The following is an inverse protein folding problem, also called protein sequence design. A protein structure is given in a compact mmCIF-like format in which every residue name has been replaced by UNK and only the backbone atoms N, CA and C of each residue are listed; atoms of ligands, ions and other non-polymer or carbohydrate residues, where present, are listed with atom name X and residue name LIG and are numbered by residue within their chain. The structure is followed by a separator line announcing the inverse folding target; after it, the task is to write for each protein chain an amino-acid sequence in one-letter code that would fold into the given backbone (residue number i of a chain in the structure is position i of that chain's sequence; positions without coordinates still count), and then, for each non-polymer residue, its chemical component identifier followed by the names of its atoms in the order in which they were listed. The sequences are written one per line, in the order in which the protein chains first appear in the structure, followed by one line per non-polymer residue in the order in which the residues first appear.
data_IF_836224947885
#
_entry.id   IF_836224947885
#
_cell.length_a   1.000
_cell.length_b   1.000
_cell.length_c   1.000
_cell.angle_alpha   90.00
_cell.angle_beta   90.00
_cell.angle_gamma   90.00
#
_symmetry.space_group_name_H-M   'P 1'
#
loop_
_entity.id
_entity.type
_entity.pdbx_description
1 polymer ?
#
# COMPACT_ATOMS: atom_id res chain seq x y z
N UNK A 1 -31.37 6.51 14.18
CA UNK A 1 -30.30 6.98 13.91
C UNK A 1 -28.67 6.87 15.27
N UNK A 2 -28.17 5.52 14.93
CA UNK A 2 -26.80 5.41 15.94
C UNK A 2 -25.97 7.02 16.10
N UNK A 3 -25.83 7.46 17.33
CA UNK A 3 -24.79 8.26 17.78
C UNK A 3 -23.62 7.37 18.07
N UNK A 4 -23.04 8.13 16.67
CA UNK A 4 -21.62 7.69 17.02
C UNK A 4 -20.58 8.49 17.16
N UNK A 5 -20.49 8.93 18.01
CA UNK A 5 -19.07 9.35 18.88
C UNK A 5 -17.89 9.20 17.97
N UNK A 6 -17.74 10.63 17.86
CA UNK A 6 -16.48 10.92 16.70
C UNK A 6 -15.81 9.96 17.44
N UNK A 7 -15.12 9.15 16.49
CA UNK A 7 -13.51 7.90 16.84
C UNK A 7 -12.46 8.78 16.60
N UNK A 8 -11.89 8.70 18.01
CA UNK A 8 -10.64 9.76 18.01
C UNK A 8 -9.60 10.20 17.04
N UNK A 9 -9.28 11.19 16.56
CA UNK A 9 -8.45 11.07 15.55
C UNK A 9 -7.07 10.99 16.32
N UNK A 10 -6.56 9.45 15.85
CA UNK A 10 -5.22 9.49 16.33
C UNK A 10 -4.19 10.17 15.03
N UNK A 11 -2.85 10.80 14.88
CA UNK A 11 -2.41 11.39 14.11
C UNK A 11 -1.15 9.79 13.28
N UNK A 12 -1.37 8.86 13.63
CA UNK A 12 -0.42 7.61 13.57
C UNK A 12 -1.22 6.26 14.63
N UNK A 13 -0.77 5.27 14.32
CA UNK A 13 -1.01 4.20 15.26
C UNK A 13 0.01 2.91 14.30
N UNK A 14 1.16 2.70 15.18
CA UNK A 14 2.17 1.35 14.54
C UNK A 14 2.94 1.04 16.33
N UNK A 15 3.35 0.29 15.89
CA UNK A 15 4.08 -1.01 16.92
C UNK A 15 4.30 -0.31 17.94
N UNK A 16 5.76 0.45 17.50
CA UNK A 16 6.72 0.85 18.23
C UNK A 16 7.70 1.61 17.54
N UNK A 17 7.44 3.09 18.10
CA UNK A 17 8.07 4.52 17.70
C UNK A 17 9.65 4.24 18.08
N UNK A 18 10.29 3.28 18.81
CA UNK A 18 11.36 3.37 18.76
C UNK A 18 12.25 2.63 18.14
N UNK A 19 11.44 2.20 16.92
CA UNK A 19 12.00 1.44 15.75
C UNK A 19 12.14 2.47 14.62
N UNK A 20 11.60 3.67 14.47
CA UNK A 20 11.97 4.52 13.68
C UNK A 20 13.43 4.82 13.06
N UNK A 21 14.45 5.03 14.20
CA UNK A 21 15.92 5.18 13.18
C UNK A 21 16.27 3.94 12.67
N UNK A 22 15.59 2.88 13.29
CA UNK A 22 16.50 1.51 12.17
C UNK A 22 15.61 1.43 11.06
N UNK A 23 14.30 2.01 10.77
CA UNK A 23 13.68 1.81 9.61
C UNK A 23 14.19 2.97 8.75
N UNK A 24 14.81 4.40 9.27
CA UNK A 24 15.15 4.83 8.15
C UNK A 24 16.87 4.49 7.98
N UNK A 25 17.20 3.95 8.92
CA UNK A 25 18.44 3.50 7.63
C UNK A 25 18.28 2.43 6.56
N UNK A 26 17.34 1.54 6.87
CA UNK A 26 17.06 0.87 5.89
C UNK A 26 16.14 1.37 4.67
N UNK A 27 15.36 2.51 4.96
CA UNK A 27 14.82 3.10 3.64
C UNK A 27 15.74 3.71 2.78
N UNK A 28 17.45 4.14 3.88
CA UNK A 28 18.54 5.27 2.76
C UNK A 28 19.10 3.71 1.98
N UNK A 29 18.86 2.81 2.36
CA UNK A 29 19.70 1.92 1.96
C UNK A 29 18.92 1.20 0.28
N UNK A 30 17.08 1.56 0.86
CA UNK A 30 16.21 0.91 -0.02
C UNK A 30 16.31 1.95 -1.66
N UNK A 31 16.49 2.93 -1.03
CA UNK A 31 16.74 4.25 -2.00
C UNK A 31 17.14 4.72 -3.11
N UNK A 32 18.53 3.83 -2.96
CA UNK A 32 19.70 2.93 -3.28
C UNK A 32 19.34 2.13 -4.23
N UNK A 33 18.16 0.91 -4.14
CA UNK A 33 18.06 0.39 -4.70
C UNK A 33 16.99 0.33 -5.70
N UNK A 34 16.54 1.48 -5.18
CA UNK A 34 15.17 2.34 -5.84
C UNK A 34 15.18 3.24 -6.84
N UNK A 35 15.91 3.09 -8.12
CA UNK A 35 16.66 4.16 -9.10
C UNK A 35 15.50 4.66 -9.72
N UNK A 36 14.32 4.30 -9.81
CA UNK A 36 13.20 4.58 -10.78
C UNK A 36 12.55 5.95 -10.07
N UNK A 37 12.64 5.39 -8.86
CA UNK A 37 11.58 6.38 -7.50
C UNK A 37 12.01 7.47 -7.43
N UNK A 38 13.85 7.38 -7.15
CA UNK A 38 14.74 8.55 -7.01
C UNK A 38 14.50 9.16 -8.41
N UNK A 39 14.35 8.71 -9.58
CA UNK A 39 14.78 9.67 -10.71
C UNK A 39 13.43 10.20 -10.61
N UNK A 40 12.59 9.96 -10.26
CA UNK A 40 11.12 10.69 -10.32
C UNK A 40 11.18 11.85 -9.26
N UNK A 41 11.21 11.53 -8.61
CA UNK A 41 12.04 12.68 -7.00
C UNK A 41 12.75 13.67 -7.74
N UNK A 42 13.93 13.50 -8.57
CA UNK A 42 14.15 14.40 -9.74
C UNK A 42 13.90 15.11 -10.34
N UNK A 43 13.03 14.23 -11.07
CA UNK A 43 12.87 14.88 -12.57
C UNK A 43 11.26 16.05 -12.10
N UNK A 44 10.71 15.27 -11.11
CA UNK A 44 8.95 15.96 -10.59
C UNK A 44 9.07 16.82 -9.49
N UNK A 45 9.97 16.61 -8.87
CA UNK A 45 9.97 17.17 -7.20
C UNK A 45 9.78 18.62 -7.41
N UNK A 46 10.34 19.60 -8.23
CA UNK A 46 10.74 20.56 -8.70
C UNK A 46 9.24 21.33 -9.37
N UNK A 47 8.32 20.55 -9.58
CA UNK A 47 7.20 21.22 -10.12
C UNK A 47 5.92 20.87 -10.13
N UNK A 48 6.29 19.44 -8.52
CA UNK A 48 5.54 19.33 -7.52
C UNK A 48 4.02 19.16 -7.93
N UNK A 49 3.77 18.37 -8.73
CA UNK A 49 2.72 17.94 -9.96
C UNK A 49 1.54 17.41 -9.06
N UNK A 50 1.82 16.73 -7.78
CA UNK A 50 0.79 16.38 -7.21
C UNK A 50 0.52 17.75 -5.87
N UNK A 51 0.70 18.14 -5.73
CA UNK A 51 0.02 19.24 -5.17
C UNK A 51 -1.19 19.42 -4.78
N UNK A 52 -1.75 19.24 -3.58
CA UNK A 52 -2.96 19.66 -3.51
C UNK A 52 -3.84 18.20 -3.31
N UNK A 53 -2.93 16.81 -4.14
CA UNK A 53 -3.85 15.40 -3.71
C UNK A 53 -3.74 15.00 -2.37
N UNK A 54 -4.57 14.80 -2.11
CA UNK A 54 -4.54 13.84 -0.74
C UNK A 54 -5.09 12.41 -0.75
N UNK A 55 -3.51 11.53 -0.98
CA UNK A 55 -3.99 10.41 -1.61
C UNK A 55 -3.95 8.95 -0.24
N UNK A 56 -4.92 8.46 -0.29
CA UNK A 56 -4.92 7.21 0.77
C UNK A 56 -4.32 5.90 0.24
N UNK A 57 -3.45 5.72 0.64
CA UNK A 57 -2.72 4.04 0.03
C UNK A 57 -2.97 2.95 1.23
N UNK A 58 -3.65 2.19 0.62
CA UNK A 58 -3.54 0.69 1.20
C UNK A 58 -3.13 -0.34 0.63
N UNK A 59 -1.50 -0.30 0.99
CA UNK A 59 -0.76 -1.05 0.32
C UNK A 59 0.54 -1.88 1.19
N UNK A 60 0.80 -2.99 1.33
CA UNK A 60 1.95 -3.25 2.23
C UNK A 60 2.80 -2.23 2.66
N UNK A 61 2.56 -1.84 4.20
CA UNK A 61 3.50 -0.73 4.78
C UNK A 61 5.05 -1.58 5.33
N UNK A 62 5.67 -1.79 4.30
CA UNK A 62 7.23 -1.85 3.68
C UNK A 62 8.49 -0.65 4.02
N UNK A 63 9.61 -0.84 4.05
CA UNK A 63 10.26 0.05 3.90
C UNK A 63 10.59 0.29 2.17
N UNK A 64 9.90 -0.71 1.25
CA UNK A 64 9.99 -0.11 0.00
C UNK A 64 8.88 0.77 -0.30
N UNK A 65 7.52 0.83 0.37
CA UNK A 65 6.78 1.36 0.57
C UNK A 65 6.80 2.69 1.03
N UNK A 66 7.86 2.42 2.11
CA UNK A 66 8.02 4.18 2.69
C UNK A 66 8.77 4.69 1.67
N UNK A 67 9.88 4.30 0.39
CA UNK A 67 10.37 5.26 -0.53
C UNK A 67 9.20 5.62 -1.30
N UNK A 68 8.21 4.89 -1.81
CA UNK A 68 7.13 5.52 -2.52
C UNK A 68 6.32 6.69 -1.84
N UNK A 69 6.10 6.53 -0.51
CA UNK A 69 5.22 7.37 0.43
C UNK A 69 5.83 8.63 0.30
N UNK A 70 7.23 8.82 0.59
CA UNK A 70 8.00 10.01 0.69
C UNK A 70 8.16 10.24 -1.01
N UNK A 71 8.21 9.47 -1.77
CA UNK A 71 7.93 9.85 -3.22
C UNK A 71 6.73 10.77 -3.66
N UNK A 72 5.81 10.53 -3.07
CA UNK A 72 4.63 11.52 -3.59
C UNK A 72 4.38 12.19 -2.46
N UNK A 73 5.21 12.24 -1.71
CA UNK A 73 5.05 13.77 -0.38
C UNK A 73 6.26 14.69 -1.67
N UNK A 74 7.21 14.22 -1.57
CA UNK A 74 7.98 15.17 -2.33
C UNK A 74 7.78 15.32 -3.57
N UNK A 75 6.86 14.52 -4.50
CA UNK A 75 6.10 15.27 -5.59
C UNK A 75 5.05 16.26 -5.26
N UNK A 76 4.56 16.31 -3.76
CA UNK A 76 3.74 17.45 -3.20
C UNK A 76 2.30 17.11 -2.37
N UNK A 77 2.22 15.62 -2.70
CA UNK A 77 0.79 15.05 -2.13
C UNK A 77 0.62 15.02 -0.88
N UNK A 78 -0.38 15.18 0.01
CA UNK A 78 -0.95 14.78 1.59
C UNK A 78 -0.95 13.42 1.03
N UNK A 79 -0.48 12.85 2.37
CA UNK A 79 -0.43 10.86 2.50
C UNK A 79 -0.99 10.65 3.76
N UNK A 80 -2.10 9.74 3.39
CA UNK A 80 -2.29 9.12 4.61
C UNK A 80 -2.25 7.68 3.92
N UNK A 81 -1.80 6.23 4.73
CA UNK A 81 -1.36 5.01 5.12
C UNK A 81 -1.58 4.05 5.59
N UNK A 82 -2.35 2.70 4.74
CA UNK A 82 -2.41 1.59 5.50
C UNK A 82 -2.05 0.42 4.83
N UNK A 83 -1.64 -0.64 5.83
CA UNK A 83 -1.43 -1.92 5.10
C UNK A 83 -2.23 -2.64 4.70
N UNK A 84 -2.38 -3.16 3.44
CA UNK A 84 -3.30 -4.57 2.74
C UNK A 84 -3.47 -5.75 3.16
N UNK A 85 -2.55 -5.73 4.21
CA UNK A 85 -2.47 -7.16 4.47
C UNK A 85 -2.10 -7.27 6.03
N UNK A 86 -2.84 -7.66 7.18
CA UNK A 86 -2.57 -8.06 8.53
C UNK A 86 -1.43 -8.57 9.09
N UNK A 87 -0.09 -8.97 8.33
CA UNK A 87 1.40 -9.78 8.49
C UNK A 87 2.07 -9.12 7.69
N UNK A 88 2.02 -8.28 6.49
CA UNK A 88 2.57 -7.61 5.62
C UNK A 88 3.67 -6.93 6.34
N UNK A 89 3.18 -5.86 7.28
CA UNK A 89 4.00 -4.56 7.57
C UNK A 89 4.98 -4.86 8.14
N UNK A 90 5.96 -3.78 8.02
CA UNK A 90 7.25 -4.10 8.36
C UNK A 90 7.19 -3.01 9.72
N UNK A 91 7.22 -3.27 11.19
CA UNK A 91 6.94 -2.43 11.79
C UNK A 91 8.17 -1.06 11.87
N UNK A 92 9.22 -1.05 11.67
CA UNK A 92 10.37 0.07 11.66
C UNK A 92 10.10 0.87 10.68
N UNK A 93 10.16 0.30 9.41
CA UNK A 93 9.22 0.89 8.32
C UNK A 93 7.79 2.34 8.52
N UNK A 94 7.26 1.35 9.32
CA UNK A 94 5.96 2.00 9.63
C UNK A 94 6.33 3.57 10.13
N UNK A 95 6.99 2.83 11.70
CA UNK A 95 7.81 3.70 12.41
C UNK A 95 8.17 4.89 11.97
N UNK A 96 8.90 4.49 11.11
CA UNK A 96 10.26 5.86 10.41
C UNK A 96 8.95 6.27 9.50
N UNK A 97 7.86 5.92 8.84
CA UNK A 97 6.62 7.34 8.28
C UNK A 97 6.24 7.85 9.27
N UNK A 98 6.02 7.22 10.44
CA UNK A 98 5.11 7.74 11.96
C UNK A 98 6.02 9.21 11.95
N UNK A 99 7.49 8.51 12.09
CA UNK A 99 8.48 9.80 12.92
C UNK A 99 8.31 10.80 11.55
N UNK A 100 8.37 10.68 10.43
CA UNK A 100 8.34 11.43 9.41
C UNK A 100 6.72 12.63 9.60
N UNK A 101 6.26 12.09 10.15
CA UNK A 101 5.02 13.27 10.35
C UNK A 101 3.57 13.03 9.60
N UNK A 102 4.01 11.61 8.75
CA UNK A 102 3.02 11.16 8.05
C UNK A 102 2.16 9.95 8.64
N UNK A 103 0.40 10.34 8.45
CA UNK A 103 0.13 9.26 8.89
C UNK A 103 -0.30 7.99 8.65
N UNK A 104 -0.11 7.23 9.50
CA UNK A 104 -0.16 5.87 8.93
C UNK A 104 -0.73 4.76 10.25
N UNK A 105 -1.48 3.50 9.45
CA UNK A 105 -1.68 3.09 10.55
C UNK A 105 -2.02 1.40 10.19
N UNK A 106 -0.90 1.22 10.71
CA UNK A 106 -0.30 -0.45 10.25
C UNK A 106 0.82 -0.83 11.41
N UNK A 107 0.55 -2.33 11.22
CA UNK A 107 1.82 -2.93 12.32
C UNK A 107 1.53 -4.14 11.96
N UNK A 108 2.36 -5.01 12.34
CA UNK A 108 2.57 -6.69 12.37
C UNK A 108 1.78 -7.48 13.02
N UNK A 109 0.57 -8.15 12.51
CA UNK A 109 -0.24 -8.86 13.24
C UNK A 109 -1.25 -8.28 13.82
N UNK A 110 -1.88 -7.45 13.21
CA UNK A 110 -3.12 -6.78 13.30
C UNK A 110 -4.72 -8.20 13.82
N UNK A 111 -5.74 -7.75 14.01
CA UNK A 111 -6.83 -8.37 13.94
C UNK A 111 -7.24 -7.72 12.79
N UNK A 112 -8.61 -8.52 12.21
CA UNK A 112 -9.39 -7.80 11.18
C UNK A 112 -10.25 -6.24 11.54
N UNK A 113 -10.52 -6.41 12.59
CA UNK A 113 -11.41 -5.22 13.08
C UNK A 113 -9.60 -4.10 12.99
N UNK A 114 -9.04 -4.62 13.41
CA UNK A 114 -7.69 -3.32 13.62
C UNK A 114 -7.54 -3.17 12.22
N UNK A 115 -7.33 -4.14 10.96
CA UNK A 115 -7.57 -3.75 9.91
C UNK A 115 -8.29 -3.11 9.02
N UNK A 116 -9.75 -2.84 9.25
CA UNK A 116 -11.05 -2.40 8.76
C UNK A 116 -10.67 -0.61 9.37
N UNK A 117 -10.78 -1.21 10.58
CA UNK A 117 -10.10 0.49 11.46
C UNK A 117 -9.22 1.62 10.98
N UNK A 118 -8.05 0.69 10.50
CA UNK A 118 -6.76 1.45 9.63
C UNK A 118 -7.47 2.10 8.51
N UNK A 119 -8.11 1.25 7.79
CA UNK A 119 -8.34 1.66 6.22
C UNK A 119 -8.88 2.96 6.55
N UNK A 120 -10.38 2.88 7.41
CA UNK A 120 -11.02 3.87 7.72
C UNK A 120 -10.71 5.26 8.09
N UNK A 121 -9.31 4.88 8.87
CA UNK A 121 -8.80 6.43 9.61
C UNK A 121 -7.97 6.94 8.27
N UNK A 122 -7.38 6.53 6.93
CA UNK A 122 -6.84 7.20 6.01
C UNK A 122 -7.73 7.83 4.68
N UNK A 123 -9.04 7.80 5.27
CA UNK A 123 -9.87 8.53 4.26
C UNK A 123 -10.31 10.00 4.54
N UNK A 124 -9.59 10.90 5.85
CA UNK A 124 -9.64 11.72 5.94
C UNK A 124 -8.30 12.00 6.48
N UNK A 125 -7.77 14.29 5.99
CA UNK A 125 -6.92 14.01 6.56
C UNK A 125 -6.99 15.46 7.10
N UNK A 126 -5.72 15.32 8.32
CA UNK A 126 -5.28 16.75 9.17
C UNK A 126 -6.57 16.56 10.27
N UNK A 127 -6.44 17.51 11.12
CA UNK A 127 -7.75 17.61 12.37
C UNK A 127 -8.60 18.90 11.72
N UNK A 128 -8.70 19.13 10.63
CA UNK A 128 -9.97 19.48 9.93
C UNK A 128 -11.09 18.09 8.84
N UNK A 129 -10.35 16.67 9.31
CA UNK A 129 -10.88 15.95 8.54
C UNK A 129 -11.23 16.07 6.91
N UNK A 130 -10.23 16.71 6.19
CA UNK A 130 -10.52 16.70 5.02
C UNK A 130 -10.26 15.32 3.93
N UNK A 131 -11.95 15.36 3.30
CA UNK A 131 -11.67 13.46 2.66
C UNK A 131 -10.57 13.55 1.44
N UNK A 132 -10.11 12.12 1.72
CA UNK A 132 -9.41 11.74 0.22
C UNK A 132 -9.44 12.50 -1.25
N UNK A 133 -9.05 12.44 -2.33
CA UNK A 133 -9.00 12.72 -3.68
C UNK A 133 -8.72 12.06 -4.22
N UNK A 134 -7.35 11.12 -3.60
CA UNK A 134 -7.13 10.34 -4.94
C UNK A 134 -6.70 8.71 -4.10
N UNK A 135 -6.72 7.34 -4.74
CA UNK A 135 -7.13 5.99 -4.01
C UNK A 135 -5.23 5.62 -4.96
N UNK A 136 -4.86 4.72 -4.02
CA UNK A 136 -3.89 4.36 -4.67
C UNK A 136 -3.77 2.67 -3.67
N UNK A 137 -4.34 1.90 -4.57
CA UNK A 137 -4.54 0.56 -3.63
C UNK A 137 -3.96 -0.71 -4.02
N UNK A 138 -3.67 -2.18 -3.53
CA UNK A 138 -3.50 -2.80 -3.77
C UNK A 138 -4.59 -4.38 -2.85
N UNK A 139 -5.22 -4.79 -3.44
CA UNK A 139 -5.81 -5.79 -3.87
C UNK A 139 -7.71 -5.15 -3.73
N UNK A 140 -7.55 -3.75 -3.67
CA UNK A 140 -9.50 -3.44 -3.69
C UNK A 140 -9.49 -3.17 -2.63
N UNK A 141 -9.03 -3.70 -1.64
CA UNK A 141 -10.41 -3.46 -0.23
C UNK A 141 -10.41 -1.95 0.11
N UNK A 142 -9.50 -1.32 0.30
CA UNK A 142 -9.56 0.07 0.21
C UNK A 142 -10.83 0.94 -0.67
N UNK A 143 -10.58 0.35 -2.45
CA UNK A 143 -11.51 0.83 -2.99
C UNK A 143 -13.13 -0.09 -2.78
N UNK A 144 -13.25 -1.09 -2.01
CA UNK A 144 -14.74 -1.41 -1.55
C UNK A 144 -15.46 -0.40 -0.22
N UNK A 145 -14.03 -0.39 0.79
CA UNK A 145 -14.21 0.61 1.90
C UNK A 145 -14.76 2.31 1.52
N UNK A 146 -14.17 2.44 -0.02
CA UNK A 146 -15.01 3.78 -0.66
C UNK A 146 -16.53 3.78 -1.03
N UNK A 147 -16.24 2.72 -2.08
CA UNK A 147 -17.12 2.74 -2.63
C UNK A 147 -18.68 1.62 -2.11
N UNK A 148 -18.33 1.21 -0.68
CA UNK A 148 -19.41 0.35 -0.22
C UNK A 148 -20.20 0.62 1.32
N UNK A 149 -18.91 1.36 1.67
CA UNK A 149 -19.38 2.03 3.06
C UNK A 149 -19.26 3.55 3.35
N UNK A 150 -18.48 4.29 2.24
CA UNK A 150 -18.47 5.66 2.13
C UNK A 150 -18.80 6.21 0.68
N UNK A 151 -20.03 5.88 0.20
CA UNK A 151 -20.23 6.16 -1.20
C UNK A 151 -20.49 7.41 -1.74
N UNK A 152 -20.28 8.69 -0.51
CA UNK A 152 -21.01 9.76 -0.17
C UNK A 152 -19.11 10.59 -0.88
N UNK A 153 -18.37 10.01 -0.14
CA UNK A 153 -16.54 10.13 -1.09
C UNK A 153 -16.47 10.06 -2.33
N UNK A 154 -17.23 9.39 -3.24
CA UNK A 154 -16.53 8.94 -4.04
C UNK A 154 -16.86 10.48 -5.62
N UNK A 155 -17.51 11.20 -5.32
CA UNK A 155 -17.03 12.49 -5.92
C UNK A 155 -16.30 13.35 -6.03
N UNK A 156 -15.69 13.39 -4.72
CA UNK A 156 -14.47 13.63 -4.56
C UNK A 156 -13.28 13.01 -5.32
N UNK A 157 -12.89 11.97 -5.70
CA UNK A 157 -12.15 11.20 -6.08
C UNK A 157 -11.68 11.18 -6.98
N UNK A 158 -10.68 11.60 -7.94
CA UNK A 158 -10.43 11.70 -9.10
C UNK A 158 -10.10 10.67 -10.20
N UNK A 159 -9.24 9.36 -9.04
CA UNK A 159 -9.12 8.21 -9.78
C UNK A 159 -8.46 7.20 -8.43
N UNK A 160 -8.19 5.91 -9.01
CA UNK A 160 -7.91 4.99 -8.30
C UNK A 160 -6.52 4.35 -9.15
N UNK A 161 -5.40 4.28 -8.79
CA UNK A 161 -4.31 3.09 -8.95
C UNK A 161 -4.03 1.66 -8.08
N UNK A 162 -4.64 0.46 -9.22
CA UNK A 162 -4.13 -0.54 -8.84
C UNK A 162 -3.30 -1.49 -8.97
N UNK A 163 -2.70 -2.09 -8.26
CA UNK A 163 -1.09 -2.63 -8.19
C UNK A 163 -1.58 -4.18 -8.44
N UNK A 164 -2.64 -4.96 -7.85
CA UNK A 164 -2.56 -6.40 -8.07
C UNK A 164 -3.75 -7.16 -9.10
N UNK A 165 -3.29 -7.87 -9.31
CA UNK A 165 -4.31 -8.92 -10.42
C UNK A 165 -5.58 -9.40 -9.55
N UNK A 166 -5.69 -9.43 -8.23
CA UNK A 166 -7.08 -9.30 -7.83
C UNK A 166 -7.44 -8.30 -8.37
N UNK A 167 -6.93 -7.01 -7.44
CA UNK A 167 -7.88 -6.10 -7.26
C UNK A 167 -7.99 -5.26 -8.67
N UNK A 168 -7.39 -5.73 -9.69
CA UNK A 168 -7.77 -5.17 -11.11
C UNK A 168 -8.77 -6.19 -11.49
N UNK A 169 -8.70 -7.20 -11.12
CA UNK A 169 -10.70 -8.42 -11.25
C UNK A 169 -11.72 -7.61 -10.96
N UNK A 170 -11.29 -7.21 -9.56
CA UNK A 170 -12.56 -6.80 -9.07
C UNK A 170 -12.85 -4.99 -9.52
N UNK A 171 -12.00 -4.63 -10.03
CA UNK A 171 -11.99 -3.26 -11.10
C UNK A 171 -13.31 -3.68 -12.05
N UNK A 172 -12.61 -4.68 -12.64
CA UNK A 172 -13.36 -4.77 -13.70
C UNK A 172 -14.81 -5.39 -13.84
N UNK A 173 -14.95 -6.14 -12.48
CA UNK A 173 -15.89 -6.73 -12.15
C UNK A 173 -17.33 -4.98 -11.71
N UNK A 174 -16.63 -4.40 -11.10
CA UNK A 174 -17.25 -3.22 -11.03
C UNK A 174 -17.65 -2.12 -12.49
N UNK A 175 -16.64 -2.18 -13.51
CA UNK A 175 -16.80 -1.65 -14.93
C UNK A 175 -18.15 -2.40 -14.99
N UNK A 176 -17.99 -3.81 -15.16
CA UNK A 176 -18.99 -4.56 -16.24
C UNK A 176 -20.43 -4.58 -15.35
N UNK A 177 -20.25 -3.68 -14.35
CA UNK A 177 -21.29 -3.99 -13.37
C UNK A 177 -21.66 -2.75 -13.45
N UNK A 178 -21.69 -1.75 -13.54
CA UNK A 178 -22.04 -0.22 -13.82
C UNK A 178 -21.38 0.32 -12.37
N UNK A 179 -20.81 0.02 -11.94
CA UNK A 179 -20.67 0.20 -10.64
C UNK A 179 -18.98 0.71 -9.99
N UNK A 180 -18.54 1.61 -11.08
CA UNK A 180 -17.49 2.14 -10.68
C UNK A 180 -17.29 3.27 -11.56
N UNK A 181 -17.45 4.73 -10.19
CA UNK A 181 -17.85 5.94 -10.54
C UNK A 181 -16.57 7.15 -11.16
N UNK A 182 -15.58 6.06 -11.20
CA UNK A 182 -14.79 7.31 -11.29
C UNK A 182 -13.44 6.33 -12.12
N UNK A 183 -12.61 7.19 -12.99
CA UNK A 183 -11.66 6.24 -13.81
C UNK A 183 -10.40 5.66 -12.80
N UNK A 184 -10.47 4.20 -13.14
CA UNK A 184 -9.30 3.52 -12.84
C UNK A 184 -7.92 3.23 -13.51
N UNK A 185 -6.51 3.43 -13.05
CA UNK A 185 -5.59 2.80 -13.82
C UNK A 185 -4.92 1.53 -12.90
N UNK A 186 -5.04 0.73 -14.09
CA UNK A 186 -4.37 -1.06 -13.72
C UNK A 186 -3.17 -0.82 -13.85
N UNK A 187 -1.81 -0.89 -13.04
CA UNK A 187 -0.39 -0.61 -12.92
C UNK A 187 -0.57 -2.13 -13.49
N UNK A 188 -0.95 -3.23 -12.15
CA UNK A 188 -0.25 -4.42 -12.58
C UNK A 188 -0.05 -5.21 -13.85
N UNK A 189 -0.69 -4.16 -14.40
CA UNK A 189 -0.16 -4.94 -16.59
C UNK A 189 0.42 -4.26 -17.34
N UNK A 190 0.64 -3.28 -16.59
CA UNK A 190 2.48 -2.49 -16.79
C UNK A 190 3.17 -3.64 -16.94
N UNK A 191 4.11 -4.21 -18.50
CA UNK A 191 4.90 -5.37 -18.51
C UNK A 191 6.19 -5.00 -17.57
N UNK A 192 6.57 -3.60 -16.87
CA UNK A 192 7.47 -3.47 -15.72
C UNK A 192 6.98 -3.89 -14.47
N UNK A 193 5.49 -4.31 -14.64
CA UNK A 193 5.04 -4.41 -13.20
C UNK A 193 4.85 -6.07 -13.42
N UNK A 194 3.50 -6.73 -13.96
CA UNK A 194 3.61 -7.98 -14.25
C UNK A 194 4.89 -8.87 -14.20
N UNK A 195 5.74 -8.61 -15.31
CA UNK A 195 6.81 -9.59 -15.74
C UNK A 195 8.12 -9.42 -14.84
N UNK A 196 8.05 -8.36 -13.77
CA UNK A 196 9.35 -8.08 -13.39
C UNK A 196 8.57 -8.57 -11.56
N UNK A 197 7.94 -7.50 -11.23
CA UNK A 197 7.67 -7.56 -9.94
C UNK A 197 6.77 -9.30 -9.41
N UNK A 198 5.62 -9.67 -10.47
CA UNK A 198 4.84 -10.50 -9.91
C UNK A 198 5.99 -12.06 -10.39
N UNK A 199 6.91 -11.67 -11.55
CA UNK A 199 7.28 -13.33 -11.22
C UNK A 199 9.04 -13.32 -10.98
N UNK A 200 9.77 -12.57 -11.12
CA UNK A 200 11.16 -11.75 -10.23
C UNK A 200 11.10 -12.05 -8.48
N UNK A 201 10.14 -10.90 -8.36
CA UNK A 201 9.69 -10.89 -7.17
C UNK A 201 9.33 -12.12 -6.07
N UNK A 202 8.40 -12.99 -6.32
CA UNK A 202 8.15 -13.96 -6.02
C UNK A 202 9.76 -14.88 -6.12
N UNK A 203 10.15 -14.93 -7.18
CA UNK A 203 11.59 -16.32 -7.17
C UNK A 203 12.68 -15.62 -6.03
N UNK A 204 12.43 -14.07 -5.91
CA UNK A 204 13.68 -14.13 -4.64
C UNK A 204 12.36 -14.12 -3.43
N UNK A 205 11.58 -14.10 -3.21
CA UNK A 205 10.84 -13.77 -1.67
C UNK A 205 10.02 -15.14 -1.38
N UNK A 206 9.34 -15.89 -2.39
CA UNK A 206 8.86 -16.96 -1.78
C UNK A 206 9.98 -18.03 -1.14
N UNK A 207 10.76 -18.72 -1.68
CA UNK A 207 11.48 -19.35 -0.93
C UNK A 207 12.46 -18.72 0.48
N UNK A 208 12.82 -17.48 0.45
CA UNK A 208 13.47 -17.07 1.48
C UNK A 208 12.22 -16.87 2.98
N UNK A 209 10.75 -16.77 2.40
CA UNK A 209 9.80 -16.82 3.55
C UNK A 209 9.99 -18.17 4.02
N UNK A 210 10.38 -19.04 3.15
CA UNK A 210 10.00 -20.68 4.11
C UNK A 210 11.52 -21.01 4.59
N UNK A 211 12.56 -20.54 4.42
CA UNK A 211 13.23 -20.58 4.95
C UNK A 211 13.67 -19.87 6.31
N UNK A 212 13.22 -18.12 6.32
CA UNK A 212 12.43 -17.59 7.83
C UNK A 212 11.93 -18.37 8.54
N UNK A 213 10.81 -19.19 8.05
CA UNK A 213 9.56 -19.66 8.83
C UNK A 213 10.20 -20.98 9.27
N UNK A 214 10.76 -22.04 8.55
CA UNK A 214 11.37 -23.58 8.54
C UNK A 214 12.72 -23.97 8.81
N UNK A 215 13.75 -23.17 8.01
CA UNK A 215 14.91 -23.34 8.38
C UNK A 215 15.47 -24.49 7.61
N UNK A 216 14.33 -25.10 6.79
CA UNK A 216 14.08 -26.60 6.13
C UNK A 216 15.21 -26.41 4.84
N UNK A 217 15.91 -27.32 5.24
CA UNK A 217 16.74 -28.46 3.80
C UNK A 217 16.17 -28.50 2.56
N UNK A 218 15.99 -27.71 1.75
CA UNK A 218 15.59 -27.50 0.38
C UNK A 218 15.79 -28.43 -0.75
N UNK A 219 17.30 -28.79 -0.72
CA UNK A 219 17.18 -29.76 -1.41
C UNK A 219 16.74 -31.30 -1.32
N UNK A 220 16.27 -32.30 -2.40
CA UNK A 220 15.92 -33.65 -2.06
C UNK A 220 14.29 -33.46 -1.11
N UNK A 221 13.59 -32.01 -1.26
CA UNK A 221 12.56 -32.47 -1.35
C UNK A 221 11.30 -32.11 -2.18
N UNK A 222 10.72 -32.46 -2.57
CA UNK A 222 9.48 -32.29 -3.32
C UNK A 222 8.31 -31.64 -3.01
N UNK A 223 7.94 -30.26 -3.78
CA UNK A 223 7.30 -28.83 -3.62
C UNK A 223 6.16 -29.13 -4.62
N UNK A 224 5.31 -28.55 -4.58
CA UNK A 224 3.98 -28.34 -5.27
C UNK A 224 3.93 -27.01 -5.50
N UNK A 225 3.55 -26.61 -6.78
CA UNK A 225 3.03 -24.83 -6.64
C UNK A 225 1.81 -25.11 -7.80
N UNK A 226 0.86 -24.49 -6.92
CA UNK A 226 -0.97 -24.52 -7.91
C UNK A 226 -0.57 -23.43 -8.28
N UNK A 227 -0.87 -23.65 -10.18
CA UNK A 227 -0.99 -22.29 -10.55
C UNK A 227 0.50 -22.07 -11.58
N UNK A 228 0.23 -22.13 -12.79
CA UNK A 228 1.43 -21.48 -13.73
C UNK A 228 0.90 -20.06 -14.43
N UNK A 229 0.86 -19.07 -13.95
CA UNK A 229 0.70 -17.58 -14.16
C UNK A 229 2.00 -16.98 -13.99
N UNK A 230 2.24 -15.48 -14.32
CA UNK A 230 3.40 -14.96 -13.38
C UNK A 230 3.87 -15.33 -12.27
N UNK A 231 3.23 -15.27 -11.29
CA UNK A 231 3.34 -15.49 -9.79
C UNK A 231 3.91 -16.84 -9.72
N UNK A 232 3.01 -18.11 -10.18
CA UNK A 232 3.72 -19.12 -10.11
C UNK A 232 4.43 -20.03 -10.96
N UNK A 233 4.89 -18.98 -11.97
CA UNK A 233 6.23 -18.79 -12.75
C UNK A 233 7.36 -18.47 -11.86
N UNK A 234 7.38 -17.49 -10.94
CA UNK A 234 8.16 -17.06 -9.95
C UNK A 234 8.56 -18.09 -8.87
N UNK A 235 7.77 -18.91 -8.38
CA UNK A 235 7.14 -19.74 -7.35
C UNK A 235 8.17 -20.94 -7.38
N UNK A 236 7.93 -21.34 -8.85
CA UNK A 236 8.35 -22.27 -9.46
C UNK A 236 9.84 -22.82 -9.77
#
# INVERSE_FOLDING_TARGET
MGNTTPTPTLPYKVKDMSLAEWGRKEITLAEAEMPGLMALREEFGASKPLKGARVAGCLHMTIQTAVLIETLVELGADVTWSSCNIFSTQDHAAAAIAAAGIPVYAWKGMTEEEYEWCIEQTLFFGEGREPLNMILDDGGDLTNVVLDKYPELAAGIKGISEETTTGVLRLYEREKNGTLPMPAINVNDSVTKSKFDNKYGCRESCVDAIRRATDVMMAGKVAVVAGYGDVGKGSA
#
